data_IF_212749074024
#
_entry.id   IF_212749074024
#
_cell.length_a   1.000
_cell.length_b   1.000
_cell.length_c   1.000
_cell.angle_alpha   90.00
_cell.angle_beta   90.00
_cell.angle_gamma   90.00
#
_symmetry.space_group_name_H-M   'P 1'
#
loop_
_entity.id
_entity.type
_entity.pdbx_description
1 polymer ?
#
# COMPACT_ATOMS: atom_id res chain seq x y z
N UNK A 1 -45.71 65.80 69.62
CA UNK A 1 -45.91 65.65 67.95
C UNK A 1 -44.83 65.14 67.44
N UNK A 2 -44.09 64.03 67.66
CA UNK A 2 -42.91 63.03 66.91
C UNK A 2 -42.57 61.37 67.33
N UNK A 3 -43.91 60.36 66.72
CA UNK A 3 -43.79 59.17 66.66
C UNK A 3 -44.08 58.63 65.25
N UNK A 4 -44.74 59.53 64.46
CA UNK A 4 -44.46 59.60 62.82
C UNK A 4 -43.59 59.18 61.81
N UNK A 5 -41.90 60.34 62.23
CA UNK A 5 -40.95 60.17 61.94
C UNK A 5 -40.16 59.01 61.89
N UNK A 6 -40.07 57.93 62.63
CA UNK A 6 -39.10 57.27 62.67
C UNK A 6 -39.39 55.91 62.02
N UNK A 7 -40.69 55.71 62.02
CA UNK A 7 -41.10 54.56 61.10
C UNK A 7 -41.11 54.62 59.70
N UNK A 8 -41.03 56.19 59.29
CA UNK A 8 -41.09 56.53 58.11
C UNK A 8 -39.46 56.09 57.27
N UNK A 9 -38.42 56.73 58.21
CA UNK A 9 -37.01 56.91 58.13
C UNK A 9 -36.43 55.42 58.03
N UNK A 10 -36.88 54.31 58.89
CA UNK A 10 -36.48 52.89 58.85
C UNK A 10 -37.18 52.43 57.73
N UNK A 11 -38.63 52.66 56.86
CA UNK A 11 -38.82 51.75 56.41
C UNK A 11 -38.21 52.62 54.98
N UNK A 12 -37.73 53.79 55.00
CA UNK A 12 -37.01 54.54 53.67
C UNK A 12 -35.45 53.86 53.79
N UNK A 13 -35.19 53.75 54.78
CA UNK A 13 -33.33 53.34 54.41
C UNK A 13 -33.60 51.64 54.47
N UNK A 14 -34.64 50.97 54.66
CA UNK A 14 -34.47 49.52 54.57
C UNK A 14 -34.86 49.15 53.13
N UNK A 15 -35.72 50.07 52.32
CA UNK A 15 -36.55 50.15 50.91
C UNK A 15 -34.65 50.65 50.33
N UNK A 16 -34.19 51.45 50.41
CA UNK A 16 -32.50 52.00 49.79
C UNK A 16 -31.66 51.03 50.40
N UNK A 17 -31.79 50.44 51.42
CA UNK A 17 -30.92 49.61 51.46
C UNK A 17 -31.26 48.10 50.63
N UNK A 18 -32.72 47.70 50.12
CA UNK A 18 -32.82 46.58 49.69
C UNK A 18 -32.33 46.88 47.94
N UNK A 19 -32.59 48.19 47.56
CA UNK A 19 -32.38 48.80 45.93
C UNK A 19 -30.81 48.62 46.18
N UNK A 20 -30.04 49.47 46.97
CA UNK A 20 -28.57 49.21 46.45
C UNK A 20 -28.33 48.19 46.34
N UNK A 21 -28.62 47.17 47.82
CA UNK A 21 -27.94 45.53 47.28
C UNK A 21 -28.28 44.91 46.21
N UNK A 22 -29.29 44.88 45.40
CA UNK A 22 -29.89 44.71 44.64
C UNK A 22 -28.86 44.64 43.43
N UNK A 23 -28.70 46.17 43.26
CA UNK A 23 -27.98 47.24 41.91
C UNK A 23 -26.22 46.34 42.45
N UNK A 24 -26.07 46.13 43.57
CA UNK A 24 -24.67 45.60 43.54
C UNK A 24 -24.39 44.26 42.93
N UNK A 25 -25.44 43.45 43.17
CA UNK A 25 -25.69 42.09 43.04
C UNK A 25 -25.88 41.83 41.62
N UNK A 26 -26.48 43.05 41.07
CA UNK A 26 -26.56 43.03 39.32
C UNK A 26 -25.10 43.40 38.75
N UNK A 27 -24.06 44.34 39.04
CA UNK A 27 -23.38 44.38 38.95
C UNK A 27 -22.52 43.48 39.21
N UNK A 28 -22.44 42.72 40.46
CA UNK A 28 -21.71 41.18 40.23
C UNK A 28 -22.03 39.97 39.53
N UNK A 29 -22.81 40.22 39.01
CA UNK A 29 -23.29 39.02 38.45
C UNK A 29 -23.22 39.44 36.51
N UNK A 30 -22.89 40.85 36.48
CA UNK A 30 -22.51 41.45 35.00
C UNK A 30 -20.98 40.75 35.12
N UNK A 31 -20.09 41.32 36.14
CA UNK A 31 -18.69 41.90 35.90
C UNK A 31 -18.34 40.17 35.91
N UNK A 32 -19.21 38.70 36.09
CA UNK A 32 -18.48 37.46 36.86
C UNK A 32 -19.01 37.18 35.15
N UNK A 33 -20.02 37.41 34.52
CA UNK A 33 -20.37 36.60 33.21
C UNK A 33 -20.00 37.40 31.97
N UNK A 34 -19.14 38.35 32.42
CA UNK A 34 -18.46 39.18 31.19
C UNK A 34 -17.00 38.56 31.27
N UNK A 35 -16.13 38.24 32.58
CA UNK A 35 -14.84 37.96 32.80
C UNK A 35 -15.03 36.33 32.21
N UNK A 36 -16.08 35.44 32.60
CA UNK A 36 -15.89 33.65 32.00
C UNK A 36 -15.86 34.22 30.51
N UNK A 37 -16.92 34.71 29.80
CA UNK A 37 -16.62 34.89 28.32
C UNK A 37 -15.18 35.60 27.78
N UNK A 38 -14.77 36.30 28.77
CA UNK A 38 -13.45 36.83 28.48
C UNK A 38 -12.40 35.60 28.55
N UNK A 39 -12.34 34.69 29.30
CA UNK A 39 -11.83 33.68 29.39
C UNK A 39 -11.53 32.33 28.42
N UNK A 40 -12.86 32.46 27.52
CA UNK A 40 -13.53 31.40 26.79
C UNK A 40 -12.65 31.79 25.41
N UNK A 41 -12.65 33.22 25.40
CA UNK A 41 -12.12 33.69 23.76
C UNK A 41 -10.58 33.70 24.02
N UNK A 42 -10.17 33.58 24.82
CA UNK A 42 -8.93 33.95 25.10
C UNK A 42 -8.20 32.39 24.94
N UNK A 43 -8.71 31.25 25.42
CA UNK A 43 -8.19 29.79 25.13
C UNK A 43 -8.53 29.01 23.96
N UNK A 44 -9.84 29.91 22.91
CA UNK A 44 -9.84 29.45 21.17
C UNK A 44 -8.20 30.26 20.72
N UNK A 45 -7.69 31.19 21.20
CA UNK A 45 -6.33 32.13 20.36
C UNK A 45 -5.25 30.77 20.37
N UNK A 46 -5.18 30.49 21.60
CA UNK A 46 -3.98 29.79 21.90
C UNK A 46 -3.88 28.35 21.35
N UNK A 47 -5.28 27.63 21.23
CA UNK A 47 -5.29 26.48 20.05
C UNK A 47 -4.62 26.33 19.13
N UNK A 48 -4.62 27.57 17.93
CA UNK A 48 -4.42 27.27 16.75
C UNK A 48 -3.27 28.08 16.58
N UNK A 49 -2.48 28.25 17.31
CA UNK A 49 -0.88 28.84 16.99
C UNK A 49 0.09 26.91 17.23
N UNK A 50 -0.84 25.74 17.73
CA UNK A 50 0.10 24.81 17.90
C UNK A 50 -0.10 23.47 16.63
N UNK A 51 -1.10 24.16 15.48
CA UNK A 51 -1.39 23.49 14.31
C UNK A 51 -1.08 23.66 12.96
N UNK A 52 -0.24 25.16 13.18
CA UNK A 52 0.50 25.88 12.16
C UNK A 52 1.98 25.86 11.83
N UNK A 53 2.56 25.32 12.85
CA UNK A 53 4.47 25.01 12.81
C UNK A 53 4.80 23.51 12.37
N UNK A 54 3.34 22.47 12.46
CA UNK A 54 3.78 21.31 12.13
C UNK A 54 4.33 21.52 10.19
N UNK A 55 5.17 22.30 9.91
CA UNK A 55 5.99 21.53 8.80
C UNK A 55 6.69 20.35 9.28
N UNK A 56 5.84 19.14 9.53
CA UNK A 56 6.52 18.04 9.34
C UNK A 56 8.04 18.13 7.94
N UNK A 57 8.77 17.95 8.95
CA UNK A 57 10.36 18.17 7.94
C UNK A 57 9.51 17.05 6.85
N UNK A 58 8.98 16.94 5.72
CA UNK A 58 8.93 16.12 4.88
C UNK A 58 10.42 15.87 4.27
N UNK A 59 10.90 14.91 4.78
CA UNK A 59 12.04 13.83 4.78
C UNK A 59 11.44 13.65 3.49
N UNK A 60 11.95 14.19 2.61
CA UNK A 60 12.58 12.88 1.15
C UNK A 60 12.55 11.96 1.37
N UNK A 61 11.35 10.87 1.66
CA UNK A 61 11.64 9.79 2.40
C UNK A 61 12.04 9.02 1.23
N UNK A 62 12.83 8.65 0.22
CA UNK A 62 12.35 7.75 -0.60
C UNK A 62 12.18 6.29 -0.40
N UNK A 63 11.10 6.16 -0.99
CA UNK A 63 10.63 4.43 -0.98
C UNK A 63 11.67 3.75 -1.88
N UNK A 64 12.37 2.72 -1.17
CA UNK A 64 12.94 1.37 -1.46
C UNK A 64 12.51 -0.03 -1.53
N UNK A 65 12.35 0.21 -3.50
CA UNK A 65 11.38 -1.65 -3.50
C UNK A 65 12.32 -2.65 -2.98
N UNK A 66 11.46 -3.97 -3.25
CA UNK A 66 12.54 -5.02 -2.75
C UNK A 66 13.66 -5.05 -3.85
N UNK A 67 13.02 -4.76 -4.20
CA UNK A 67 14.13 -5.77 -5.53
C UNK A 67 15.30 -4.85 -5.69
N UNK A 68 15.71 -3.75 -4.66
CA UNK A 68 16.60 -2.88 -3.89
C UNK A 68 17.31 -3.26 -3.05
N UNK A 69 16.59 -4.09 -2.20
CA UNK A 69 16.74 -4.77 -0.84
C UNK A 69 17.97 -6.00 -1.23
N UNK A 70 18.85 -5.99 -1.73
CA UNK A 70 19.50 -6.98 -2.18
C UNK A 70 20.20 -8.01 -1.13
N UNK A 71 20.79 -7.16 -0.15
CA UNK A 71 21.47 -7.66 1.06
C UNK A 71 20.35 -8.53 1.99
N UNK A 72 18.88 -8.30 1.48
CA UNK A 72 17.86 -8.91 2.03
C UNK A 72 17.76 -10.27 2.00
N UNK A 73 17.84 -10.55 1.16
CA UNK A 73 17.68 -11.87 0.06
C UNK A 73 18.67 -12.85 -0.68
N UNK A 74 20.24 -12.05 -0.85
CA UNK A 74 21.10 -12.30 -1.84
C UNK A 74 21.64 -13.93 -1.12
N UNK A 75 21.72 -13.87 0.30
CA UNK A 75 22.19 -15.20 1.06
C UNK A 75 21.40 -16.40 0.79
N UNK A 76 19.99 -16.16 0.61
CA UNK A 76 19.14 -17.07 0.22
C UNK A 76 19.39 -17.90 -1.16
N UNK A 77 19.44 -16.69 -2.09
CA UNK A 77 20.19 -17.53 -3.30
C UNK A 77 21.00 -17.93 -3.47
N UNK A 78 22.55 -17.95 -3.03
CA UNK A 78 23.86 -19.34 -2.63
C UNK A 78 23.10 -20.62 -3.15
N UNK A 79 23.95 -20.68 -3.97
CA UNK A 79 23.83 -21.87 -4.40
C UNK A 79 22.36 -22.69 -4.49
N UNK A 80 21.44 -21.80 -5.05
CA UNK A 80 20.42 -21.67 -5.66
C UNK A 80 20.31 -22.09 -7.13
N UNK A 81 19.68 -22.88 -7.95
CA UNK A 81 19.02 -22.07 -9.02
C UNK A 81 17.48 -21.47 -9.02
N UNK A 82 17.74 -20.46 -9.40
CA UNK A 82 16.96 -19.58 -9.56
C UNK A 82 15.67 -19.24 -10.86
N UNK A 83 14.77 -19.04 -10.63
CA UNK A 83 13.58 -18.63 -11.21
C UNK A 83 13.15 -17.19 -11.38
N UNK A 84 12.91 -16.54 -12.35
CA UNK A 84 12.40 -15.39 -12.45
C UNK A 84 11.18 -15.08 -13.10
N UNK A 85 9.75 -14.46 -12.02
CA UNK A 85 8.99 -13.77 -13.21
C UNK A 85 9.02 -12.39 -13.06
N UNK A 86 9.38 -11.90 -14.02
CA UNK A 86 9.07 -10.74 -13.98
C UNK A 86 9.31 -10.14 -15.44
N UNK A 87 9.15 -8.82 -15.77
CA UNK A 87 8.52 -8.12 -16.93
C UNK A 87 9.63 -6.90 -17.07
N UNK A 88 9.34 -5.64 -18.08
CA UNK A 88 9.81 -4.59 -17.81
C UNK A 88 10.20 -3.87 -17.21
N UNK A 89 9.25 -4.22 -16.37
CA UNK A 89 9.22 -3.21 -14.47
C UNK A 89 10.06 -3.58 -13.65
N UNK A 90 10.37 -4.97 -13.62
CA UNK A 90 11.87 -5.76 -12.83
C UNK A 90 12.55 -4.80 -13.12
N UNK A 91 13.47 -3.65 -12.56
CA UNK A 91 13.91 -2.82 -12.47
C UNK A 91 14.56 -2.68 -11.15
N UNK A 92 16.22 -2.55 -11.17
CA UNK A 92 16.84 -2.41 -9.71
C UNK A 92 17.60 -1.28 -10.33
N UNK A 93 17.17 0.20 -9.97
CA UNK A 93 17.41 1.21 -10.45
C UNK A 93 17.54 1.29 -11.86
N UNK A 94 18.72 1.63 -12.72
CA UNK A 94 18.42 1.57 -14.17
C UNK A 94 18.93 0.12 -14.82
N UNK A 95 18.83 -0.66 -14.27
CA UNK A 95 19.54 -2.22 -14.20
C UNK A 95 18.17 -3.38 -13.95
N UNK A 96 18.25 -3.97 -15.18
CA UNK A 96 17.26 -5.24 -14.99
C UNK A 96 17.33 -5.95 -13.77
N UNK A 97 16.81 -6.55 -13.00
CA UNK A 97 16.64 -7.44 -11.64
C UNK A 97 17.39 -8.66 -12.80
N UNK A 98 17.26 -9.62 -13.37
CA UNK A 98 18.05 -10.92 -14.09
C UNK A 98 19.65 -10.16 -14.44
N UNK A 99 19.87 -9.30 -14.99
CA UNK A 99 21.06 -8.73 -15.42
C UNK A 99 21.91 -8.30 -13.84
N UNK A 100 21.36 -7.72 -13.15
CA UNK A 100 21.91 -6.99 -11.65
C UNK A 100 22.16 -9.04 -11.05
N UNK A 101 21.66 -9.74 -10.83
CA UNK A 101 21.42 -10.84 -10.21
C UNK A 101 22.81 -11.62 -11.04
N UNK A 102 22.47 -12.30 -12.33
CA UNK A 102 23.80 -12.25 -13.05
C UNK A 102 25.13 -11.90 -12.50
N UNK A 103 25.36 -10.57 -12.72
CA UNK A 103 26.69 -9.83 -12.43
C UNK A 103 26.83 -9.72 -10.52
N UNK A 104 25.86 -10.52 -10.03
CA UNK A 104 26.46 -10.91 -8.48
C UNK A 104 26.42 -12.01 -8.28
N UNK A 105 26.38 -13.06 -9.40
CA UNK A 105 26.94 -14.58 -9.83
C UNK A 105 26.03 -15.32 -9.19
N UNK A 106 24.87 -14.92 -9.13
CA UNK A 106 23.60 -15.99 -9.26
C UNK A 106 23.47 -17.04 -9.97
N UNK A 107 22.95 -17.86 -9.73
CA UNK A 107 22.44 -19.09 -10.67
C UNK A 107 21.17 -18.95 -11.66
N UNK A 108 21.07 -17.83 -12.20
CA UNK A 108 19.33 -17.70 -12.90
C UNK A 108 19.40 -18.60 -13.98
N UNK A 109 18.47 -19.47 -14.03
CA UNK A 109 18.16 -20.35 -14.65
C UNK A 109 17.15 -20.14 -15.95
N UNK A 110 15.77 -19.52 -15.38
CA UNK A 110 15.10 -19.30 -16.34
C UNK A 110 14.45 -18.16 -16.21
N UNK A 111 13.49 -17.47 -17.04
CA UNK A 111 12.67 -16.59 -16.60
C UNK A 111 11.19 -16.39 -16.99
N UNK A 112 10.20 -16.25 -16.26
CA UNK A 112 8.69 -16.78 -16.51
C UNK A 112 8.23 -15.16 -17.11
N UNK A 113 7.49 -15.03 -18.23
CA UNK A 113 7.20 -13.72 -18.32
C UNK A 113 5.90 -13.80 -18.55
N UNK A 114 4.64 -12.62 -18.31
CA UNK A 114 2.89 -12.61 -18.28
C UNK A 114 2.94 -11.99 -19.65
N UNK A 115 2.29 -10.97 -19.75
CA UNK A 115 1.80 -10.49 -21.41
C UNK A 115 1.91 -9.53 -22.02
N UNK A 116 2.75 -8.45 -21.82
CA UNK A 116 3.69 -7.86 -22.20
C UNK A 116 5.16 -7.56 -22.63
N UNK A 117 5.90 -8.53 -22.48
CA UNK A 117 7.16 -8.30 -23.09
C UNK A 117 7.70 -8.78 -21.49
N UNK A 118 9.30 -9.30 -21.58
CA UNK A 118 10.22 -9.46 -20.99
C UNK A 118 11.19 -8.26 -20.18
N UNK A 119 11.31 -7.28 -21.61
CA UNK A 119 12.43 -5.98 -21.73
C UNK A 119 11.64 -5.19 -22.01
N UNK A 120 10.50 -5.20 -22.64
CA UNK A 120 9.76 -4.01 -22.67
C UNK A 120 9.66 -3.31 -24.43
N UNK A 121 10.41 -4.44 -25.56
CA UNK A 121 10.72 -4.02 -26.69
C UNK A 121 9.80 -4.50 -27.30
N UNK A 122 8.80 -5.22 -26.51
CA UNK A 122 7.64 -6.10 -27.69
C UNK A 122 6.74 -4.87 -27.98
N UNK A 123 6.49 -4.62 -29.10
CA UNK A 123 5.15 -3.81 -30.01
C UNK A 123 3.93 -3.74 -28.92
N UNK A 124 3.19 -2.52 -29.22
CA UNK A 124 2.02 -2.77 -28.01
C UNK A 124 0.62 -3.89 -28.30
N UNK A 125 0.94 -4.93 -27.54
CA UNK A 125 -0.09 -6.59 -27.72
C UNK A 125 0.08 -7.42 -28.25
N UNK A 126 1.92 -7.33 -28.59
CA UNK A 126 2.57 -8.84 -28.81
C UNK A 126 2.84 -9.30 -27.53
N UNK A 127 2.44 -10.77 -27.79
CA UNK A 127 1.86 -11.82 -26.65
C UNK A 127 3.34 -12.23 -26.40
N UNK A 128 3.96 -12.65 -25.38
CA UNK A 128 4.97 -13.20 -24.90
C UNK A 128 4.92 -14.30 -25.51
N UNK A 129 5.90 -14.88 -26.37
CA UNK A 129 6.11 -16.82 -26.38
C UNK A 129 6.79 -17.10 -26.41
N UNK A 130 7.65 -18.66 -25.72
CA UNK A 130 7.93 -18.93 -25.69
C UNK A 130 9.82 -18.51 -26.03
N UNK A 131 10.70 -18.44 -25.85
CA UNK A 131 11.77 -18.05 -26.56
C UNK A 131 13.47 -18.05 -25.50
N UNK A 132 14.18 -16.76 -25.90
CA UNK A 132 15.07 -16.94 -25.29
C UNK A 132 15.48 -15.26 -25.18
N UNK A 133 16.22 -14.71 -23.94
CA UNK A 133 16.28 -13.21 -23.52
C UNK A 133 17.55 -13.23 -24.48
N UNK A 134 17.49 -12.19 -25.61
CA UNK A 134 18.95 -11.51 -26.24
C UNK A 134 19.77 -10.98 -25.54
N UNK A 135 19.81 -10.33 -24.42
CA UNK A 135 21.01 -9.65 -23.79
C UNK A 135 21.80 -10.76 -22.42
N UNK A 136 20.76 -11.10 -21.48
CA UNK A 136 21.03 -12.78 -20.85
C UNK A 136 21.46 -13.88 -21.65
N UNK A 137 20.82 -14.35 -22.44
CA UNK A 137 20.67 -15.34 -23.28
C UNK A 137 19.90 -16.68 -22.23
N UNK A 138 19.23 -16.39 -21.32
CA UNK A 138 18.18 -17.01 -20.25
C UNK A 138 17.15 -17.80 -21.54
N UNK A 139 16.55 -18.68 -20.81
CA UNK A 139 15.77 -19.11 -21.55
C UNK A 139 14.22 -18.26 -21.13
N UNK A 140 13.41 -17.84 -21.80
CA UNK A 140 11.53 -17.20 -21.28
C UNK A 140 10.66 -18.10 -21.82
N UNK A 141 10.14 -18.24 -20.72
CA UNK A 141 8.70 -19.38 -20.83
C UNK A 141 7.41 -17.85 -20.56
N UNK A 142 6.65 -18.24 -21.71
CA UNK A 142 5.36 -17.22 -21.66
C UNK A 142 4.34 -18.31 -20.38
N UNK A 143 4.27 -16.79 -19.78
CA UNK A 143 2.86 -17.21 -18.39
C UNK A 143 1.90 -17.04 -19.39
N UNK A 144 1.69 -16.16 -20.82
CA UNK A 144 0.28 -15.84 -21.23
C UNK A 144 -0.27 -17.38 -22.43
N UNK A 145 -2.02 -16.72 -21.93
CA UNK A 145 -2.60 -18.19 -22.69
C UNK A 145 -3.34 -19.02 -21.50
N UNK A 146 -4.44 -19.24 -21.41
CA UNK A 146 -5.30 -20.36 -20.48
C UNK A 146 -4.38 -21.60 -20.13
N UNK A 147 -3.13 -22.52 -20.98
CA UNK A 147 -2.34 -23.41 -20.47
C UNK A 147 -1.10 -22.84 -20.05
N UNK A 148 -0.74 -21.59 -20.12
CA UNK A 148 0.79 -21.39 -19.44
C UNK A 148 0.72 -20.98 -18.03
N UNK A 149 -0.26 -20.02 -17.90
CA UNK A 149 -0.80 -19.10 -16.86
C UNK A 149 -0.03 -20.17 -15.56
N UNK A 150 0.27 -21.43 -15.16
CA UNK A 150 0.48 -21.95 -14.15
C UNK A 150 1.76 -23.01 -15.01
N UNK A 151 3.07 -22.73 -14.30
CA UNK A 151 4.05 -23.38 -15.04
C UNK A 151 4.24 -25.03 -14.49
N UNK A 152 4.53 -25.84 -15.40
CA UNK A 152 4.22 -27.15 -15.08
C UNK A 152 5.78 -27.88 -14.28
N UNK A 153 5.10 -28.74 -13.52
CA UNK A 153 6.37 -29.66 -12.62
C UNK A 153 7.51 -29.61 -13.37
N UNK A 154 7.51 -30.11 -14.52
CA UNK A 154 8.86 -30.44 -15.52
C UNK A 154 9.79 -28.77 -15.90
N UNK A 155 8.52 -28.19 -15.75
CA UNK A 155 9.49 -26.61 -15.89
C UNK A 155 10.62 -26.29 -14.77
N UNK A 156 9.69 -26.59 -13.47
CA UNK A 156 10.08 -26.11 -12.24
C UNK A 156 11.27 -27.48 -11.32
N UNK A 157 11.69 -28.82 -12.67
CA UNK A 157 12.26 -29.62 -12.05
C UNK A 157 13.76 -28.92 -11.42
N UNK A 158 14.31 -28.15 -12.20
CA UNK A 158 15.83 -27.62 -11.56
C UNK A 158 15.31 -26.26 -11.23
N UNK A 159 14.37 -25.57 -10.68
CA UNK A 159 14.53 -24.51 -9.99
C UNK A 159 14.12 -24.35 -8.50
N UNK A 160 14.91 -23.86 -7.56
CA UNK A 160 15.55 -24.24 -6.26
C UNK A 160 14.00 -22.97 -5.67
N UNK A 161 14.40 -21.87 -6.27
CA UNK A 161 13.63 -20.81 -5.54
C UNK A 161 13.10 -19.62 -6.73
N UNK A 162 11.75 -19.55 -6.37
CA UNK A 162 11.45 -18.39 -7.60
C UNK A 162 10.80 -17.19 -6.92
N UNK A 163 11.37 -15.80 -8.03
CA UNK A 163 11.46 -14.56 -7.23
C UNK A 163 10.21 -14.12 -8.07
N UNK A 164 9.41 -13.90 -7.39
CA UNK A 164 8.41 -12.75 -8.09
C UNK A 164 8.75 -11.29 -7.97
N UNK A 165 8.75 -10.37 -9.09
CA UNK A 165 8.93 -9.30 -8.51
C UNK A 165 8.59 -8.22 -10.57
N UNK A 166 7.44 -7.75 -10.16
CA UNK A 166 6.58 -7.06 -10.96
C UNK A 166 5.96 -5.94 -10.43
N UNK A 167 5.51 -4.96 -11.00
CA UNK A 167 5.05 -3.85 -10.51
C UNK A 167 3.47 -3.84 -11.11
N UNK A 168 2.46 -4.22 -10.20
CA UNK A 168 1.20 -3.72 -10.11
C UNK A 168 0.56 -2.19 -9.96
N UNK A 169 -1.09 -2.19 -10.33
CA UNK A 169 -1.22 -1.20 -10.22
C UNK A 169 -2.37 -1.19 -9.13
N UNK A 170 -2.43 -2.15 -8.45
CA UNK A 170 -3.86 -2.07 -7.56
C UNK A 170 -5.22 -2.07 -7.45
N UNK A 171 -5.52 -3.13 -9.01
CA UNK A 171 -6.86 -3.35 -9.43
C UNK A 171 -7.16 -4.57 -9.47
N UNK A 172 -7.77 -5.11 -9.03
CA UNK A 172 -8.29 -6.88 -9.38
C UNK A 172 -7.86 -7.26 -10.57
N UNK A 173 -8.53 -6.49 -11.48
CA UNK A 173 -8.57 -6.89 -12.71
C UNK A 173 -7.37 -6.79 -13.84
N UNK A 174 -6.44 -6.22 -13.54
CA UNK A 174 -4.78 -6.30 -13.65
C UNK A 174 -4.53 -7.94 -13.10
N UNK A 175 -3.87 -8.46 -14.29
CA UNK A 175 -3.70 -10.00 -13.88
C UNK A 175 -2.47 -10.56 -13.68
N UNK A 176 -1.47 -9.73 -12.75
CA UNK A 176 -0.15 -10.24 -12.42
C UNK A 176 -0.42 -10.56 -10.98
N UNK A 177 -1.52 -10.02 -10.28
CA UNK A 177 -1.88 -10.89 -8.96
C UNK A 177 -2.82 -12.32 -9.50
N UNK A 178 -3.27 -12.59 -10.84
CA UNK A 178 -3.71 -13.37 -11.49
C UNK A 178 -2.70 -14.43 -11.91
N UNK A 179 -1.60 -14.15 -12.08
CA UNK A 179 -0.71 -14.60 -12.29
C UNK A 179 0.28 -14.94 -10.87
N UNK A 180 0.29 -14.21 -9.90
CA UNK A 180 1.17 -14.71 -8.62
C UNK A 180 0.24 -15.86 -8.27
N UNK A 181 -0.77 -16.12 -8.12
CA UNK A 181 -1.48 -16.98 -7.28
C UNK A 181 -1.37 -18.22 -8.32
N UNK A 182 -0.96 -18.39 -9.69
CA UNK A 182 -0.75 -19.89 -10.47
C UNK A 182 0.71 -20.11 -10.07
N UNK A 183 1.55 -18.97 -9.52
CA UNK A 183 3.02 -19.16 -9.61
C UNK A 183 3.11 -20.01 -7.74
N UNK A 184 2.48 -19.06 -6.91
CA UNK A 184 2.19 -19.32 -5.43
C UNK A 184 2.05 -21.13 -5.62
N UNK A 185 0.54 -21.18 -6.68
CA UNK A 185 0.46 -22.75 -6.27
C UNK A 185 1.25 -23.88 -7.01
N UNK A 186 1.95 -23.34 -7.83
CA UNK A 186 2.61 -24.44 -8.93
C UNK A 186 3.83 -24.27 -7.25
N UNK A 187 4.50 -23.03 -7.01
CA UNK A 187 5.84 -23.17 -5.92
C UNK A 187 5.03 -24.39 -4.98
N UNK A 188 4.22 -24.22 -4.55
CA UNK A 188 3.33 -25.30 -3.39
C UNK A 188 3.48 -26.08 -3.91
N UNK A 189 2.63 -26.71 -4.94
CA UNK A 189 2.52 -28.32 -5.43
C UNK A 189 4.15 -28.74 -5.47
N UNK A 190 5.07 -28.36 -5.48
CA UNK A 190 6.31 -28.39 -5.77
C UNK A 190 7.52 -28.36 -4.87
N UNK A 191 7.49 -27.93 -3.50
CA UNK A 191 8.09 -27.19 -2.52
C UNK A 191 9.17 -26.26 -2.64
N UNK A 192 8.63 -25.95 -3.40
CA UNK A 192 9.90 -24.77 -3.83
C UNK A 192 9.32 -23.28 -3.24
N UNK A 193 10.69 -22.58 -2.76
CA UNK A 193 10.20 -21.27 -2.02
C UNK A 193 10.07 -20.05 -2.79
N UNK A 194 9.19 -19.31 -2.86
CA UNK A 194 8.71 -18.35 -3.64
C UNK A 194 9.51 -17.08 -2.61
N UNK A 195 10.08 -16.39 -3.26
CA UNK A 195 10.42 -14.87 -2.96
C UNK A 195 9.79 -13.82 -3.96
N UNK A 196 8.86 -13.22 -3.38
CA UNK A 196 8.12 -11.49 -3.74
C UNK A 196 9.01 -10.75 -3.04
N UNK A 197 9.79 -10.03 -4.32
CA UNK A 197 10.30 -8.09 -3.96
C UNK A 197 8.90 -7.59 -4.11
N UNK A 198 8.55 -6.85 -2.86
CA UNK A 198 7.50 -6.26 -3.07
C UNK A 198 7.84 -4.72 -3.91
N UNK A 199 6.54 -4.28 -4.21
CA UNK A 199 6.89 -3.02 -5.08
C UNK A 199 5.20 -2.45 -4.55
N UNK A 200 5.61 -1.14 -4.03
CA UNK A 200 4.35 0.07 -3.80
C UNK A 200 3.54 -0.30 -4.94
N UNK A 201 1.77 0.09 -4.33
CA UNK A 201 0.91 0.05 -4.87
C UNK A 201 0.32 1.54 -5.37
N UNK A 202 0.36 1.80 -6.62
CA UNK A 202 -0.35 3.26 -6.03
C UNK A 202 -1.33 3.49 -6.19
N UNK A 203 -2.51 2.48 -6.44
CA UNK A 203 -3.64 3.02 -5.97
C UNK A 203 -3.74 2.08 -4.40
N UNK A 204 -2.40 2.22 -3.30
CA UNK A 204 -2.69 1.44 -2.19
C UNK A 204 -2.80 2.17 -1.45
N UNK A 205 -3.71 3.80 -1.48
CA UNK A 205 -3.87 4.75 -0.67
C UNK A 205 -5.52 4.86 -0.57
N UNK A 206 -6.22 4.21 -0.69
CA UNK A 206 -7.77 3.80 -0.92
C UNK A 206 -8.20 2.05 -1.14
N UNK A 207 -9.28 1.43 -0.51
CA UNK A 207 -10.11 0.51 -0.79
C UNK A 207 -11.32 0.69 -1.35
N UNK A 208 -11.66 0.48 -2.44
CA UNK A 208 -12.91 0.58 -3.11
C UNK A 208 -13.76 -0.83 -3.78
N UNK A 209 -14.70 -0.55 -4.06
CA UNK A 209 -15.82 -1.38 -5.33
C UNK A 209 -16.00 -2.50 -4.70
N UNK A 210 -16.91 -3.16 -5.09
CA UNK A 210 -17.85 -4.37 -4.67
C UNK A 210 -16.72 -5.69 -4.42
N UNK A 211 -16.73 -6.29 -3.76
CA UNK A 211 -16.39 -7.93 -3.29
C UNK A 211 -16.90 -8.67 -4.06
N UNK A 212 -15.70 -9.32 -5.11
CA UNK A 212 -15.58 -10.64 -5.84
C UNK A 212 -16.37 -11.82 -5.70
N UNK A 213 -18.13 -11.94 -6.04
CA UNK A 213 -18.50 -12.96 -5.77
C UNK A 213 -18.15 -14.22 -6.57
N UNK A 214 -17.63 -15.40 -5.71
CA UNK A 214 -16.99 -16.79 -6.35
C UNK A 214 -17.44 -16.79 -7.14
N UNK A 215 -18.90 -16.82 -7.81
CA UNK A 215 -19.46 -17.50 -8.90
C UNK A 215 -18.70 -16.53 -10.39
N UNK A 216 -18.16 -15.49 -10.16
CA UNK A 216 -17.94 -14.64 -11.12
C UNK A 216 -15.90 -14.92 -11.30
N UNK A 217 -15.47 -15.80 -10.72
CA UNK A 217 -14.47 -15.63 -10.47
C UNK A 217 -13.60 -16.26 -11.75
N UNK A 218 -12.62 -15.71 -12.15
CA UNK A 218 -11.75 -16.00 -13.51
C UNK A 218 -10.58 -14.80 -13.48
N UNK A 219 -10.02 -15.46 -14.48
CA UNK A 219 -8.69 -14.85 -14.59
C UNK A 219 -8.46 -13.15 -14.45
N UNK A 220 -9.21 -12.64 -14.79
CA UNK A 220 -9.33 -11.13 -14.60
C UNK A 220 -9.86 -10.97 -12.93
N UNK A 221 -10.05 -11.87 -12.42
CA UNK A 221 -10.57 -11.54 -10.81
C UNK A 221 -10.67 -12.95 -10.12
N UNK A 222 -9.42 -13.95 -9.53
CA UNK A 222 -9.68 -14.88 -8.82
C UNK A 222 -10.30 -15.13 -7.65
N UNK A 223 -10.09 -14.07 -6.41
CA UNK A 223 -10.24 -13.84 -5.06
C UNK A 223 -11.29 -13.01 -4.70
N UNK A 224 -11.85 -12.96 -3.78
CA UNK A 224 -12.92 -12.53 -2.64
C UNK A 224 -12.38 -11.42 -2.23
N UNK A 225 -11.74 -10.33 -3.16
CA UNK A 225 -11.34 -8.57 -2.81
C UNK A 225 -12.06 -7.69 -3.42
N UNK A 226 -12.27 -6.13 -3.50
CA UNK A 226 -13.14 -5.06 -4.12
C UNK A 226 -12.04 -5.25 -5.04
N UNK A 227 -12.43 -4.44 -5.70
CA UNK A 227 -12.02 -4.02 -7.65
C UNK A 227 -10.92 -3.28 -6.93
N UNK A 228 -10.69 -2.12 -6.14
CA UNK A 228 -9.27 -1.25 -5.78
C UNK A 228 -9.38 -1.95 -4.64
N UNK A 229 -7.81 -3.22 -4.27
CA UNK A 229 -7.74 -3.68 -3.16
C UNK A 229 -6.61 -3.18 -1.77
N UNK A 230 -6.14 -2.35 -2.24
CA UNK A 230 -5.18 -1.24 -1.57
C UNK A 230 -3.50 -2.35 -1.25
N UNK A 231 -3.80 -3.15 -1.16
CA UNK A 231 -2.32 -3.95 -0.40
C UNK A 231 -1.25 -3.81 -1.66
N UNK A 232 0.13 -4.06 -1.13
CA UNK A 232 0.99 -4.18 -1.81
C UNK A 232 0.97 -5.37 -2.52
N UNK A 233 1.84 -6.62 -3.85
CA UNK A 233 1.99 -7.63 -4.08
C UNK A 233 2.51 -8.18 -3.09
N UNK A 234 2.75 -8.08 -2.31
CA UNK A 234 3.70 -8.83 -1.07
C UNK A 234 2.75 -9.44 -0.04
N UNK A 235 1.40 -7.94 0.33
CA UNK A 235 0.86 -8.34 0.74
C UNK A 235 -0.56 -9.46 0.73
N UNK A 236 -0.45 -9.26 -0.36
CA UNK A 236 -1.80 -9.50 -1.46
C UNK A 236 -1.25 -11.28 -1.43
N UNK A 237 0.14 -11.45 -1.76
CA UNK A 237 0.24 -12.53 -1.68
C UNK A 237 0.06 -13.33 -0.41
N UNK A 238 0.93 -12.85 1.04
CA UNK A 238 0.16 -12.94 1.88
C UNK A 238 -1.16 -13.88 2.60
N UNK A 239 -1.99 -12.60 1.65
CA UNK A 239 -3.43 -12.61 2.20
C UNK A 239 -4.41 -13.87 1.19
N UNK A 240 -3.21 -14.42 0.43
CA UNK A 240 -3.70 -15.88 -0.79
C UNK A 240 -3.40 -17.00 0.11
N UNK A 241 -1.79 -16.73 0.64
CA UNK A 241 -1.59 -17.76 1.95
C UNK A 241 -2.34 -18.19 3.13
N UNK A 242 -3.03 -16.93 3.72
CA UNK A 242 -3.62 -16.91 4.86
C UNK A 242 -5.02 -17.34 4.67
N UNK A 243 -5.21 -17.41 3.69
CA UNK A 243 -7.20 -17.27 3.45
C UNK A 243 -7.21 -18.80 2.90
N UNK A 244 -5.83 -19.61 2.52
CA UNK A 244 -6.03 -20.63 2.10
C UNK A 244 -6.87 -20.69 0.66
N UNK A 245 -6.30 -19.70 -0.22
CA UNK A 245 -6.83 -19.60 -1.35
C UNK A 245 -6.11 -20.53 -2.38
N UNK A 246 -5.22 -20.61 -2.61
CA UNK A 246 -4.97 -21.73 -3.16
C UNK A 246 -5.32 -22.94 -3.15
N UNK A 247 -5.51 -24.31 -4.41
CA UNK A 247 -5.74 -25.23 -4.01
C UNK A 247 -5.92 -26.26 -3.10
N UNK A 248 -6.62 -26.84 -2.54
CA UNK A 248 -7.22 -27.67 -1.28
C UNK A 248 -6.51 -27.02 -0.29
N UNK A 249 -6.31 -25.49 -0.17
CA UNK A 249 -6.03 -24.71 0.62
C UNK A 249 -4.42 -25.55 0.91
N UNK A 250 -3.35 -25.34 0.48
CA UNK A 250 -1.98 -25.82 -0.02
C UNK A 250 -1.41 -24.21 0.58
N UNK A 251 -0.37 -23.93 0.78
CA UNK A 251 0.24 -23.22 1.15
C UNK A 251 1.84 -23.22 0.50
N UNK A 252 1.97 -21.78 0.25
CA UNK A 252 3.18 -21.56 -0.71
C UNK A 252 4.88 -21.43 0.71
N UNK A 253 4.87 -21.98 0.46
CA UNK A 253 6.20 -21.04 1.04
C UNK A 253 6.93 -19.83 0.87
N UNK A 254 6.62 -18.76 1.48
CA UNK A 254 6.83 -17.47 1.06
C UNK A 254 8.08 -16.71 2.39
N UNK A 255 8.64 -15.97 1.18
CA UNK A 255 9.32 -14.80 1.81
C UNK A 255 9.00 -13.37 1.13
N UNK A 256 8.88 -12.66 1.63
CA UNK A 256 8.50 -11.23 1.37
C UNK A 256 9.59 -10.45 1.85
N UNK A 257 10.20 -9.82 0.77
CA UNK A 257 10.83 -8.36 0.97
C UNK A 257 10.33 -7.34 0.58
N UNK A 258 9.93 -7.08 1.77
CA UNK A 258 9.23 -5.79 2.10
C UNK A 258 9.77 -4.49 1.70
N UNK A 259 8.90 -3.38 0.53
CA UNK A 259 9.62 -1.93 0.67
C UNK A 259 10.15 -1.26 1.88
N UNK A 260 11.35 -0.73 1.81
CA UNK A 260 11.67 0.60 3.06
C UNK A 260 10.82 1.57 2.57
N UNK A 261 10.37 2.00 3.70
CA UNK A 261 9.83 3.75 3.88
C UNK A 261 8.36 3.80 2.93
N UNK A 262 8.07 2.86 2.42
CA UNK A 262 6.63 2.86 2.02
C UNK A 262 5.34 2.56 3.00
N UNK A 263 4.56 3.46 2.79
CA UNK A 263 3.64 3.38 3.63
C UNK A 263 2.00 3.34 2.98
N UNK A 264 1.06 2.77 2.95
CA UNK A 264 -0.86 3.23 2.13
C UNK A 264 -1.34 4.53 2.46
N UNK A 265 -0.22 5.75 2.92
CA UNK A 265 -0.55 7.70 2.64
C UNK A 265 0.59 7.91 1.43
N UNK A 266 0.81 6.64 1.11
CA UNK A 266 2.54 7.66 -0.54
C UNK A 266 1.72 7.32 -1.44
N UNK A 267 1.91 8.54 -2.37
CA UNK A 267 1.49 8.26 -3.76
C UNK A 267 2.74 7.99 -4.10
N UNK A 268 2.59 6.43 -4.62
CA UNK A 268 3.93 6.21 -5.46
C UNK A 268 3.58 6.60 -6.98
N UNK A 269 4.80 7.55 -7.77
CA UNK A 269 4.75 7.55 -9.32
C UNK A 269 5.57 6.03 -9.72
N UNK A 270 4.81 5.54 -10.48
CA UNK A 270 5.63 4.66 -11.39
C UNK A 270 6.68 5.13 -12.31
N UNK A 271 7.77 4.62 -12.08
CA UNK A 271 8.99 4.86 -13.27
C UNK A 271 9.02 4.45 -14.62
N UNK A 272 8.09 3.22 -14.76
CA UNK A 272 8.10 2.52 -16.02
C UNK A 272 6.51 2.51 -16.12
N UNK A 273 6.03 2.60 -17.10
CA UNK A 273 4.43 2.01 -17.36
C UNK A 273 4.61 0.76 -17.48
N UNK A 274 3.25 0.24 -16.74
CA UNK A 274 3.19 -1.24 -16.21
C UNK A 274 2.86 -1.68 -17.36
N UNK A 275 1.76 -1.33 -18.54
CA UNK A 275 1.37 -2.05 -19.82
C UNK A 275 1.31 -0.67 -20.67
N UNK A 276 1.28 -0.79 -22.11
CA UNK A 276 1.69 0.30 -23.19
C UNK A 276 -0.03 1.42 -23.05
N UNK A 277 -1.11 0.10 -22.35
CA UNK A 277 -2.18 0.97 -21.98
C UNK A 277 -2.53 1.96 -21.20
N UNK A 278 -1.59 2.06 -19.96
CA UNK A 278 -1.53 2.50 -19.14
C UNK A 278 -0.02 3.68 -19.19
N UNK A 279 -0.45 4.59 -19.95
CA UNK A 279 0.95 5.41 -20.41
C UNK A 279 1.48 6.33 -19.55
N UNK A 280 0.60 6.50 -18.40
CA UNK A 280 1.22 7.71 -17.28
C UNK A 280 0.38 7.06 -16.19
N UNK A 281 0.15 8.40 -15.06
CA UNK A 281 -0.39 8.17 -13.83
C UNK A 281 -1.37 8.39 -13.90
N UNK A 282 -2.31 9.25 -14.83
CA UNK A 282 -3.46 9.37 -15.17
C UNK A 282 -4.30 8.20 -15.83
N UNK A 283 -3.66 7.46 -16.45
CA UNK A 283 -4.71 6.40 -16.78
C UNK A 283 -4.98 5.39 -15.72
#
# INVERSE_FOLDING_TARGET
MNSINLTLILYLTTIYRRKYIKLNYFYLKISSSFLVFLFLISGCVNSQQDLKTGKSAISNKTIVVGAKRIESYISILENKSVGIVGNQTSMVDDVHLVDTLLRLGVDVKMVFAPEHGFRGEADAGEKVVDGKDPVSGLPIKSLYGKKNRKPSPETLADIDVLIFDIQDVGVRFYTYISTMHYIMEACAEQEKLMIVLDRPNPNGFYVDGPVLKPQNSSFIGLHPVPVVHGMTIGEYAKMINGQGWLNNGIKCELKIIRCENYTHLDYYKLPINPSPNLPNMSS
#
